data_IF_579581034314
#
_entry.id   IF_579581034314
#
_cell.length_a   1.000
_cell.length_b   1.000
_cell.length_c   1.000
_cell.angle_alpha   90.00
_cell.angle_beta   90.00
_cell.angle_gamma   90.00
#
_symmetry.space_group_name_H-M   'P 1'
#
loop_
_entity.id
_entity.type
_entity.pdbx_description
1 polymer ?
#
# COMPACT_ATOMS: atom_id res chain seq x y z
N UNK A 1 -9.17 -11.14 -2.22
CA UNK A 1 -7.62 -10.82 -1.78
C UNK A 1 -8.24 -10.10 -0.43
N UNK A 2 -6.65 -10.24 0.05
CA UNK A 2 -6.10 -9.67 1.56
C UNK A 2 -5.00 -8.84 1.41
N UNK A 3 -5.02 -7.99 2.18
CA UNK A 3 -4.13 -7.03 2.10
C UNK A 3 -3.61 -6.52 3.42
N UNK A 4 -2.43 -7.09 3.96
CA UNK A 4 -2.07 -6.91 4.92
C UNK A 4 -0.81 -5.95 4.94
N UNK A 5 -0.69 -5.22 6.34
CA UNK A 5 0.71 -4.06 6.58
C UNK A 5 1.90 -4.94 7.50
N UNK A 6 2.74 -4.93 6.72
CA UNK A 6 4.01 -5.48 6.79
C UNK A 6 4.48 -4.90 8.18
N UNK A 7 4.77 -3.40 7.13
CA UNK A 7 5.78 -2.27 7.66
C UNK A 7 4.97 -1.13 7.54
N UNK A 8 5.06 -0.41 8.90
CA UNK A 8 5.00 0.81 9.06
C UNK A 8 6.12 2.02 9.70
N UNK A 9 6.10 3.17 9.11
CA UNK A 9 7.49 3.27 9.75
C UNK A 9 7.25 4.87 9.46
N UNK A 10 7.64 5.94 10.62
CA UNK A 10 6.97 7.02 10.26
C UNK A 10 8.38 7.69 9.81
N UNK A 11 8.05 8.73 8.70
CA UNK A 11 9.59 9.59 8.60
C UNK A 11 9.58 10.60 8.58
N UNK A 12 9.36 11.23 10.48
CA UNK A 12 9.86 12.85 10.81
C UNK A 12 10.33 13.53 10.05
N UNK A 13 11.44 13.25 9.26
CA UNK A 13 12.00 14.02 8.71
C UNK A 13 11.77 14.30 6.89
N UNK A 14 10.23 13.88 6.37
CA UNK A 14 9.52 13.77 5.43
C UNK A 14 8.45 14.43 5.91
N UNK A 15 7.70 14.48 6.83
CA UNK A 15 6.44 14.24 6.95
C UNK A 15 5.47 13.09 6.26
N UNK A 16 6.66 12.09 6.65
CA UNK A 16 5.57 10.92 5.96
C UNK A 16 5.23 9.39 6.29
N UNK A 17 4.41 8.89 6.78
CA UNK A 17 4.32 7.47 7.22
C UNK A 17 4.61 6.54 5.33
N UNK A 18 5.64 5.24 5.68
CA UNK A 18 6.02 4.69 4.81
C UNK A 18 5.30 3.21 5.31
N UNK A 19 4.93 2.59 4.14
CA UNK A 19 3.95 1.60 4.26
C UNK A 19 4.70 0.66 3.13
N UNK A 20 4.73 -0.52 3.57
CA UNK A 20 4.73 -2.27 3.15
C UNK A 20 3.40 -2.84 2.85
N UNK A 21 3.01 -2.99 1.99
CA UNK A 21 2.04 -3.80 2.09
C UNK A 21 1.97 -5.40 1.43
N UNK A 22 1.76 -6.23 2.20
CA UNK A 22 2.00 -7.34 1.54
C UNK A 22 0.19 -7.85 0.79
N UNK A 23 0.25 -8.36 -0.22
CA UNK A 23 -1.21 -8.05 -1.02
C UNK A 23 -1.03 -9.82 -1.02
N UNK A 24 -2.27 -10.75 -0.72
CA UNK A 24 -2.28 -11.94 -1.17
C UNK A 24 -3.80 -12.00 -2.17
N UNK A 25 -3.51 -12.14 -3.35
CA UNK A 25 -4.52 -12.58 -4.47
C UNK A 25 -4.36 -13.95 -5.00
N UNK A 26 -4.87 -15.15 -4.01
CA UNK A 26 -5.03 -16.01 -4.96
C UNK A 26 -6.23 -16.00 -5.75
N UNK A 27 -6.03 -16.42 -6.85
CA UNK A 27 -7.17 -16.53 -8.34
C UNK A 27 -7.50 -15.39 -8.51
N UNK A 28 -7.05 -14.16 -8.11
CA UNK A 28 -7.27 -12.93 -8.24
C UNK A 28 -6.12 -12.05 -9.04
N UNK A 29 -6.48 -11.44 -9.80
CA UNK A 29 -5.42 -9.93 -10.27
C UNK A 29 -4.96 -9.47 -9.48
N UNK A 30 -3.78 -8.72 -9.76
CA UNK A 30 -2.75 -7.83 -8.69
C UNK A 30 -3.76 -7.04 -8.78
N UNK A 31 -3.98 -6.43 -6.87
CA UNK A 31 -4.99 -5.19 -7.04
C UNK A 31 -4.24 -4.04 -8.08
N UNK A 32 -5.54 -2.98 -8.37
CA UNK A 32 -5.14 -1.95 -9.27
C UNK A 32 -4.33 -0.77 -8.28
N UNK A 33 -4.06 0.19 -8.79
CA UNK A 33 -3.07 1.41 -7.67
C UNK A 33 -4.79 1.90 -7.11
N UNK A 34 -6.08 1.89 -7.46
CA UNK A 34 -7.06 2.74 -7.11
C UNK A 34 -7.61 1.97 -5.52
N UNK A 35 -7.55 0.59 -5.79
CA UNK A 35 -7.95 -0.23 -4.72
C UNK A 35 -7.14 -0.20 -3.65
N UNK A 36 -5.27 0.04 -3.76
CA UNK A 36 -5.02 0.09 -3.10
C UNK A 36 -4.83 1.42 -1.82
N UNK A 37 -5.20 2.43 -2.68
CA UNK A 37 -5.63 4.08 -2.65
C UNK A 37 -6.48 3.91 -1.93
N UNK A 38 -7.88 3.41 -2.18
CA UNK A 38 -9.18 3.26 -0.98
C UNK A 38 -9.30 2.39 -0.03
N UNK A 39 -7.98 1.39 -0.18
CA UNK A 39 -7.49 0.59 0.96
C UNK A 39 -7.08 1.71 2.20
N UNK A 40 -5.98 2.14 1.20
CA UNK A 40 -5.17 3.34 2.38
C UNK A 40 -5.97 4.37 2.94
N UNK A 41 -6.72 4.63 2.36
CA UNK A 41 -7.64 6.40 2.11
C UNK A 41 -8.79 5.79 3.53
N UNK A 42 -9.39 4.44 3.61
CA UNK A 42 -10.36 4.00 4.02
C UNK A 42 -9.61 3.58 5.78
N UNK A 43 -8.65 3.20 5.46
CA UNK A 43 -7.91 2.44 6.59
C UNK A 43 -7.25 3.53 7.98
N UNK A 44 -6.82 4.42 6.75
CA UNK A 44 -6.40 5.95 7.97
C UNK A 44 -6.73 7.11 8.10
N UNK A 45 -8.27 7.34 7.26
CA UNK A 45 -9.24 8.33 7.20
C UNK A 45 -8.37 9.69 6.58
N UNK A 46 -7.20 9.14 5.65
CA UNK A 46 -6.33 10.05 4.73
C UNK A 46 -7.19 10.24 3.33
N UNK A 47 -6.89 11.73 2.51
CA UNK A 47 -7.81 11.94 1.44
C UNK A 47 -6.60 11.04 0.39
N UNK A 48 -7.22 10.61 -0.65
CA UNK A 48 -6.23 10.30 -2.02
C UNK A 48 -5.06 10.86 -2.46
N UNK A 49 -5.09 12.32 -2.31
CA UNK A 49 -4.17 12.99 -2.77
C UNK A 49 -2.61 12.98 -1.81
N UNK A 50 -2.92 12.72 -0.44
CA UNK A 50 -1.88 12.16 0.21
C UNK A 50 -1.51 10.76 0.49
N UNK A 51 -1.98 9.90 -0.21
CA UNK A 51 -1.45 8.90 -0.82
C UNK A 51 -1.07 8.47 -2.15
N UNK A 52 0.42 7.81 -1.89
CA UNK A 52 1.70 8.45 -3.24
C UNK A 52 1.96 6.33 -3.02
N UNK A 53 1.62 5.63 -3.65
CA UNK A 53 2.03 4.42 -4.23
C UNK A 53 3.63 4.56 -5.14
N UNK A 54 3.97 3.90 -4.46
CA UNK A 54 5.56 4.30 -5.16
C UNK A 54 6.18 3.24 -6.29
N UNK A 55 5.80 1.88 -5.92
CA UNK A 55 5.38 0.43 -6.46
C UNK A 55 4.75 -0.05 -5.76
N UNK A 56 4.40 -1.38 -6.91
CA UNK A 56 3.52 -2.58 -6.74
C UNK A 56 4.20 -3.99 -7.52
N UNK A 57 5.05 -4.54 -6.65
CA UNK A 57 5.53 -5.81 -7.21
C UNK A 57 5.02 -7.07 -7.11
N UNK A 58 4.87 -7.91 -7.95
CA UNK A 58 4.09 -8.86 -7.84
C UNK A 58 5.53 -9.89 -7.60
N UNK A 59 5.46 -11.01 -6.66
CA UNK A 59 6.49 -11.87 -6.10
C UNK A 59 6.07 -13.07 -7.44
N UNK A 60 7.52 -13.61 -8.27
CA UNK A 60 7.48 -14.40 -9.27
C UNK A 60 6.97 -15.55 -8.62
N UNK A 61 5.77 -16.73 -9.08
CA UNK A 61 5.89 -17.55 -8.88
C UNK A 61 4.51 -18.09 -7.90
N UNK A 62 4.14 -17.18 -6.93
CA UNK A 62 3.23 -16.63 -5.74
C UNK A 62 2.33 -16.15 -6.02
N UNK A 63 1.35 -16.39 -5.48
CA UNK A 63 0.63 -14.92 -5.83
C UNK A 63 -0.13 -14.28 -4.73
N UNK A 64 1.53 -13.22 -4.67
CA UNK A 64 2.10 -12.20 -3.79
C UNK A 64 1.84 -11.02 -4.28
N UNK A 65 1.77 -10.36 -3.49
CA UNK A 65 2.38 -8.98 -4.42
C UNK A 65 2.89 -7.81 -2.85
N UNK A 66 4.26 -7.22 -3.11
CA UNK A 66 4.07 -6.34 -2.59
C UNK A 66 4.27 -4.67 -2.74
N UNK A 67 3.51 -4.21 -1.88
CA UNK A 67 3.30 -2.47 -2.69
C UNK A 67 3.70 -1.69 -1.59
N UNK A 68 4.76 -0.86 -1.62
CA UNK A 68 5.50 0.67 -1.44
C UNK A 68 4.59 1.79 -1.52
N UNK A 69 3.57 2.23 -0.26
CA UNK A 69 3.46 3.19 -0.08
C UNK A 69 3.94 4.40 1.09
N UNK A 70 3.37 6.13 0.46
CA UNK A 70 4.00 6.74 1.11
C UNK A 70 2.25 7.41 1.56
N UNK A 71 2.29 7.60 2.65
CA UNK A 71 0.83 8.72 3.16
C UNK A 71 1.70 9.95 3.89
N UNK A 72 1.18 11.11 3.17
CA UNK A 72 1.95 12.39 3.42
C UNK A 72 1.21 12.98 4.52
N UNK A 73 1.84 13.43 5.82
CA UNK A 73 0.86 14.27 6.49
C UNK A 73 1.05 15.69 6.50
N UNK A 74 -0.08 16.36 6.01
CA UNK A 74 -0.15 18.28 5.57
C UNK A 74 0.32 18.49 6.16
#
# INVERSE_FOLDING_TARGET
MEILIKKEENDKLLNRKKLELEIKHEKEPIPSRKQIIEFLCKKYNVDESKVKIKYILGKKGSATSIAKCYIHEA
#
